data_IF_997870794834
#
_entry.id   IF_997870794834
#
_cell.length_a   1.000
_cell.length_b   1.000
_cell.length_c   1.000
_cell.angle_alpha   90.00
_cell.angle_beta   90.00
_cell.angle_gamma   90.00
#
_symmetry.space_group_name_H-M   'P 1'
#
loop_
_entity.id
_entity.type
_entity.pdbx_description
1 polymer ?
#
# COMPACT_ATOMS: atom_id res chain seq x y z
N UNK A 1 -79.51 58.71 31.72
CA UNK A 1 -78.55 58.72 31.39
C UNK A 1 -77.19 58.12 31.77
N UNK A 2 -77.00 58.38 33.14
CA UNK A 2 -75.83 58.07 33.66
C UNK A 2 -75.85 57.37 33.71
N UNK A 3 -76.72 55.89 34.56
CA UNK A 3 -76.20 54.77 34.79
C UNK A 3 -75.74 53.90 33.33
N UNK A 4 -76.07 54.02 31.91
CA UNK A 4 -75.83 53.35 30.61
C UNK A 4 -74.61 53.96 30.18
N UNK A 5 -73.34 54.81 30.84
CA UNK A 5 -72.60 55.74 30.16
C UNK A 5 -71.43 54.87 31.45
N UNK A 6 -72.05 54.68 32.83
CA UNK A 6 -71.22 53.57 33.50
C UNK A 6 -71.11 52.42 33.29
N UNK A 7 -72.00 51.95 32.84
CA UNK A 7 -71.87 50.34 32.19
C UNK A 7 -70.81 49.95 31.65
N UNK A 8 -71.39 51.18 30.16
CA UNK A 8 -70.19 51.16 29.02
C UNK A 8 -69.26 51.44 29.62
N UNK A 9 -68.57 52.19 30.18
CA UNK A 9 -66.91 51.93 30.82
C UNK A 9 -66.56 50.68 31.59
N UNK A 10 -67.43 50.78 32.54
CA UNK A 10 -67.02 49.25 33.47
C UNK A 10 -67.04 48.13 32.41
N UNK A 11 -67.69 47.81 31.84
CA UNK A 11 -66.98 46.72 30.21
C UNK A 11 -66.12 47.28 29.74
N UNK A 12 -66.04 48.28 29.00
CA UNK A 12 -64.80 49.13 28.32
C UNK A 12 -63.46 48.53 29.00
N UNK A 13 -63.69 48.88 30.37
CA UNK A 13 -62.47 48.93 31.60
C UNK A 13 -61.99 47.35 31.39
N UNK A 14 -62.67 45.94 31.79
CA UNK A 14 -62.91 44.82 31.79
C UNK A 14 -62.20 44.34 30.68
N UNK A 15 -62.61 44.66 29.16
CA UNK A 15 -62.06 44.71 28.28
C UNK A 15 -60.37 44.61 28.05
N UNK A 16 -60.02 45.97 28.50
CA UNK A 16 -58.81 46.58 28.40
C UNK A 16 -57.83 45.56 29.25
N UNK A 17 -58.25 45.32 30.78
CA UNK A 17 -57.37 44.44 31.78
C UNK A 17 -57.27 43.02 30.87
N UNK A 18 -58.33 42.22 30.51
CA UNK A 18 -58.65 41.13 29.56
C UNK A 18 -57.74 41.33 28.29
N UNK A 19 -57.63 42.34 27.53
CA UNK A 19 -56.56 42.34 26.33
C UNK A 19 -54.89 42.36 27.05
N UNK A 20 -54.89 43.18 28.00
CA UNK A 20 -53.59 43.70 28.12
C UNK A 20 -52.59 42.17 29.52
N UNK A 21 -53.82 41.41 29.92
CA UNK A 21 -53.39 40.41 30.23
C UNK A 21 -52.88 38.93 29.90
N UNK A 22 -53.41 38.89 28.35
CA UNK A 22 -53.59 38.11 27.05
C UNK A 22 -51.95 38.75 26.08
N UNK A 23 -52.01 39.94 26.50
CA UNK A 23 -50.71 40.69 25.39
C UNK A 23 -49.58 40.30 26.79
N UNK A 24 -49.63 40.18 27.77
CA UNK A 24 -48.26 39.93 28.66
C UNK A 24 -48.01 38.13 28.31
N UNK A 25 -49.00 37.46 28.41
CA UNK A 25 -48.86 36.31 28.19
C UNK A 25 -48.18 35.62 26.73
N UNK A 26 -48.74 36.36 25.99
CA UNK A 26 -47.98 36.15 24.28
C UNK A 26 -46.38 36.57 24.33
N UNK A 27 -46.56 38.02 25.10
CA UNK A 27 -44.71 38.67 25.53
C UNK A 27 -44.10 37.79 25.77
N UNK A 28 -44.39 37.03 27.49
CA UNK A 28 -43.95 36.18 27.95
C UNK A 28 -43.44 34.75 27.40
N UNK A 29 -44.18 33.47 26.25
CA UNK A 29 -43.77 32.96 25.54
C UNK A 29 -43.09 32.87 24.59
N UNK A 30 -42.92 34.61 23.52
CA UNK A 30 -42.10 34.59 22.89
C UNK A 30 -40.46 34.67 23.54
N UNK A 31 -40.25 35.49 24.83
CA UNK A 31 -39.28 35.97 25.76
C UNK A 31 -38.24 34.16 25.99
N UNK A 32 -39.29 33.49 25.88
CA UNK A 32 -39.08 32.26 26.94
C UNK A 32 -38.46 31.31 25.43
N UNK A 33 -39.23 31.74 24.17
CA UNK A 33 -38.80 30.68 22.61
C UNK A 33 -37.48 31.49 22.18
N UNK A 34 -37.27 32.73 22.51
CA UNK A 34 -36.38 33.00 21.84
C UNK A 34 -34.89 32.77 23.35
N UNK A 35 -34.92 32.23 24.28
CA UNK A 35 -34.01 32.39 25.35
C UNK A 35 -33.65 30.93 25.02
N UNK A 36 -34.81 30.10 24.70
CA UNK A 36 -34.68 28.85 24.82
C UNK A 36 -33.72 28.34 23.18
N UNK A 37 -33.97 29.28 22.55
CA UNK A 37 -33.09 29.43 20.75
C UNK A 37 -31.71 29.91 21.28
N UNK A 38 -31.92 31.24 21.90
CA UNK A 38 -30.24 31.43 22.15
C UNK A 38 -29.14 30.25 23.37
N UNK A 39 -29.95 29.68 24.10
CA UNK A 39 -29.59 28.59 24.60
C UNK A 39 -28.80 27.78 23.87
N UNK A 40 -29.47 27.06 23.05
CA UNK A 40 -29.37 25.96 22.16
C UNK A 40 -27.86 26.25 21.22
N UNK A 41 -27.78 27.87 20.96
CA UNK A 41 -26.99 28.21 19.89
C UNK A 41 -25.74 27.98 20.66
N UNK A 42 -25.83 28.53 21.58
CA UNK A 42 -24.78 28.83 23.04
C UNK A 42 -23.99 27.66 22.76
N UNK A 43 -24.83 26.55 23.07
CA UNK A 43 -24.12 25.27 23.41
C UNK A 43 -23.97 24.37 22.54
N UNK A 44 -24.53 25.10 20.94
CA UNK A 44 -23.64 24.22 19.79
C UNK A 44 -22.29 24.78 19.49
N UNK A 45 -21.86 25.98 19.37
CA UNK A 45 -21.13 26.97 19.61
C UNK A 45 -19.94 26.37 20.21
N UNK A 46 -20.31 26.29 21.89
CA UNK A 46 -19.49 25.87 23.02
C UNK A 46 -19.08 24.59 22.58
N UNK A 47 -19.81 23.63 21.74
CA UNK A 47 -19.13 22.29 21.22
C UNK A 47 -18.40 22.37 20.02
N UNK A 48 -18.78 22.91 19.10
CA UNK A 48 -18.26 23.79 18.10
C UNK A 48 -16.71 23.57 18.67
N UNK A 49 -16.72 24.52 19.61
CA UNK A 49 -15.21 25.32 19.70
C UNK A 49 -14.39 24.11 20.92
N UNK A 50 -14.51 23.39 21.31
CA UNK A 50 -14.44 22.66 22.04
C UNK A 50 -13.75 21.50 20.87
N UNK A 51 -14.64 21.19 19.86
CA UNK A 51 -14.05 20.17 18.88
C UNK A 51 -13.12 20.83 17.39
N UNK A 52 -12.91 21.96 17.75
CA UNK A 52 -11.69 23.16 16.96
C UNK A 52 -10.86 23.29 17.96
N UNK A 53 -10.82 23.08 19.17
CA UNK A 53 -9.56 22.86 20.07
C UNK A 53 -9.08 21.61 20.03
N UNK A 54 -9.63 20.43 19.79
CA UNK A 54 -9.21 19.13 20.00
C UNK A 54 -8.64 18.95 18.60
N UNK A 55 -9.56 19.10 17.58
CA UNK A 55 -8.91 19.01 16.20
C UNK A 55 -7.54 19.96 15.82
N UNK A 56 -7.42 21.24 16.61
CA UNK A 56 -5.90 22.18 16.87
C UNK A 56 -5.00 20.93 17.26
N UNK A 57 -5.70 20.73 18.60
CA UNK A 57 -4.84 19.98 19.43
C UNK A 57 -3.96 18.66 18.66
N UNK A 58 -5.14 18.03 17.88
CA UNK A 58 -4.52 16.70 17.59
C UNK A 58 -3.60 17.15 16.36
N UNK A 59 -3.68 18.29 15.75
CA UNK A 59 -2.59 18.79 14.44
C UNK A 59 -1.60 18.96 14.98
N UNK A 60 -1.27 19.87 16.25
CA UNK A 60 -0.11 20.27 16.64
C UNK A 60 0.67 19.62 17.04
N UNK A 61 -0.16 18.15 17.72
CA UNK A 61 0.64 16.65 18.16
C UNK A 61 1.43 15.93 17.04
N UNK A 62 -0.07 16.21 16.27
CA UNK A 62 0.71 15.39 14.85
C UNK A 62 1.88 15.99 13.67
N UNK A 63 1.82 17.22 13.82
CA UNK A 63 3.16 18.53 13.11
C UNK A 63 4.74 18.56 13.89
N UNK A 64 4.38 18.19 15.55
CA UNK A 64 5.95 18.06 15.61
C UNK A 64 6.49 16.84 15.64
N UNK A 65 5.33 15.72 15.14
CA UNK A 65 6.47 14.36 14.60
C UNK A 65 7.61 14.68 13.39
N UNK A 66 7.00 15.58 12.83
CA UNK A 66 8.26 15.66 11.80
C UNK A 66 8.37 17.18 11.62
N UNK A 67 9.94 17.53 12.18
CA UNK A 67 10.60 19.12 11.97
C UNK A 67 10.41 19.29 10.87
N UNK A 68 9.70 20.51 10.39
CA UNK A 68 10.08 21.16 9.37
C UNK A 68 9.28 21.41 7.63
N UNK A 69 7.64 21.92 8.33
CA UNK A 69 6.48 22.20 7.10
C UNK A 69 6.17 22.73 7.75
N UNK A 70 6.97 23.89 8.26
CA UNK A 70 6.17 25.86 8.54
C UNK A 70 5.98 26.19 7.85
N UNK A 71 6.87 26.23 6.30
CA UNK A 71 6.23 27.06 5.54
C UNK A 71 5.63 26.62 4.25
N UNK A 72 4.92 25.62 4.43
CA UNK A 72 4.17 25.06 3.02
C UNK A 72 2.57 25.07 3.43
N UNK A 73 2.15 25.96 4.37
CA UNK A 73 0.62 26.07 3.99
C UNK A 73 -0.12 26.65 3.04
N UNK A 74 1.12 27.42 2.19
CA UNK A 74 0.75 28.03 1.00
C UNK A 74 1.01 27.44 -0.33
N UNK A 75 1.55 26.38 -0.50
CA UNK A 75 1.83 25.47 -1.47
C UNK A 75 1.33 24.33 -1.19
N UNK A 76 0.31 23.41 -0.70
CA UNK A 76 -0.46 22.67 -0.56
C UNK A 76 -1.79 22.11 -1.56
N UNK A 77 -1.63 23.06 -2.80
CA UNK A 77 -2.57 22.99 -3.68
C UNK A 77 -2.10 21.68 -4.98
N UNK A 78 -0.68 21.46 -4.82
CA UNK A 78 -0.43 20.58 -5.42
C UNK A 78 0.93 19.56 -4.82
N UNK A 79 1.88 20.16 -4.44
CA UNK A 79 3.29 19.83 -4.29
C UNK A 79 3.41 18.48 -2.75
N UNK A 80 2.43 18.94 -2.07
CA UNK A 80 2.40 18.06 -0.80
C UNK A 80 1.82 16.71 -0.89
N UNK A 81 0.77 16.65 -1.35
CA UNK A 81 0.20 15.34 -1.84
C UNK A 81 1.14 14.24 -2.63
N UNK A 82 2.01 14.95 -3.86
CA UNK A 82 2.98 14.21 -4.01
C UNK A 82 4.27 13.80 -3.07
N UNK A 83 4.46 15.13 -2.10
CA UNK A 83 5.80 14.47 -1.19
C UNK A 83 5.17 13.10 -0.17
N UNK A 84 4.05 13.11 -0.05
CA UNK A 84 3.37 12.06 0.49
C UNK A 84 3.21 10.91 0.22
N UNK A 85 3.13 10.77 -1.47
CA UNK A 85 3.12 9.92 -2.38
C UNK A 85 4.81 9.74 -2.64
N UNK A 86 5.25 10.18 -2.22
CA UNK A 86 6.63 9.62 -2.51
C UNK A 86 7.08 9.09 -1.57
N UNK A 87 6.70 9.18 -0.54
CA UNK A 87 7.74 9.26 1.15
C UNK A 87 7.11 7.79 1.09
N UNK A 88 5.31 7.74 0.86
CA UNK A 88 5.02 6.37 1.24
C UNK A 88 5.26 5.11 0.32
N UNK A 89 5.56 5.89 -1.04
CA UNK A 89 6.50 4.49 -2.06
C UNK A 89 7.20 4.30 -1.41
N UNK A 90 8.80 5.46 -0.91
CA UNK A 90 9.84 4.90 -0.60
C UNK A 90 9.65 4.10 0.78
N UNK A 91 8.68 4.50 1.74
CA UNK A 91 8.65 3.37 3.03
C UNK A 91 7.75 1.99 2.22
N UNK A 92 7.31 1.59 1.74
CA UNK A 92 7.04 0.75 1.11
C UNK A 92 7.74 0.08 0.52
N UNK A 93 9.17 0.19 -0.35
CA UNK A 93 9.97 0.09 -0.92
C UNK A 93 10.65 -0.20 0.30
N UNK A 94 10.80 0.46 1.17
CA UNK A 94 12.55 -0.27 1.98
C UNK A 94 11.35 -1.32 3.25
N UNK A 95 10.07 -1.59 3.55
CA UNK A 95 9.83 -2.25 4.01
C UNK A 95 8.86 -4.05 3.21
N UNK A 96 9.01 -3.48 1.76
CA UNK A 96 8.72 -4.55 0.60
C UNK A 96 10.24 -5.25 0.50
N UNK A 97 11.12 -3.92 0.23
CA UNK A 97 12.81 -5.02 0.58
C UNK A 97 13.46 -5.68 1.33
N UNK A 98 12.31 -5.50 3.02
CA UNK A 98 13.21 -6.36 3.78
C UNK A 98 12.37 -7.46 3.90
N UNK A 99 10.74 -7.66 3.69
CA UNK A 99 10.00 -8.43 3.59
C UNK A 99 10.37 -9.40 2.52
N UNK A 100 10.94 -8.61 1.32
CA UNK A 100 11.76 -9.24 0.35
C UNK A 100 12.84 -10.24 0.49
N UNK A 101 14.11 -9.70 1.33
CA UNK A 101 15.31 -10.53 1.74
C UNK A 101 14.89 -11.75 1.70
N UNK A 102 13.94 -11.96 3.14
CA UNK A 102 13.60 -13.54 3.45
C UNK A 102 12.69 -14.40 2.40
N UNK A 103 11.88 -13.90 1.29
CA UNK A 103 10.91 -14.37 0.43
C UNK A 103 12.46 -14.92 -0.50
N UNK A 104 13.17 -13.84 -1.41
CA UNK A 104 13.97 -13.97 -2.37
C UNK A 104 15.16 -15.00 -1.72
N UNK A 105 15.97 -15.10 -0.26
CA UNK A 105 16.71 -16.24 -0.12
C UNK A 105 15.57 -17.25 -0.24
N UNK A 106 14.64 -18.03 0.15
CA UNK A 106 14.10 -18.83 0.13
C UNK A 106 13.65 -19.59 -1.46
N UNK A 107 13.09 -18.45 -2.12
CA UNK A 107 13.27 -18.48 -3.55
C UNK A 107 14.67 -18.39 -4.48
N UNK A 108 15.08 -17.78 -3.97
CA UNK A 108 16.77 -18.34 -4.80
C UNK A 108 17.75 -19.55 -4.07
N UNK A 109 17.17 -20.04 -2.95
CA UNK A 109 17.61 -21.54 -2.27
C UNK A 109 16.67 -22.70 -2.88
N UNK A 110 15.88 -22.71 -3.41
CA UNK A 110 14.42 -23.20 -3.97
C UNK A 110 14.73 -23.98 -5.77
N UNK A 111 15.09 -22.41 -6.38
CA UNK A 111 15.80 -22.79 -7.47
C UNK A 111 17.06 -23.05 -7.72
N UNK A 112 17.90 -22.86 -6.56
CA UNK A 112 19.60 -22.95 -7.18
C UNK A 112 19.19 -24.96 -6.42
N UNK A 113 18.85 -25.08 -5.81
CA UNK A 113 18.41 -26.83 -5.52
C UNK A 113 18.27 -27.72 -6.70
N UNK A 114 17.10 -26.90 -7.43
CA UNK A 114 16.21 -27.61 -7.99
C UNK A 114 17.38 -27.74 -9.56
N UNK A 115 17.87 -26.83 -9.92
CA UNK A 115 18.71 -26.56 -10.72
C UNK A 115 19.82 -27.48 -10.65
N UNK A 116 19.97 -28.08 -9.52
CA UNK A 116 21.52 -28.68 -9.02
C UNK A 116 20.74 -30.56 -9.37
N UNK A 117 19.51 -30.21 -8.67
CA UNK A 117 18.64 -32.23 -9.02
C UNK A 117 18.40 -31.85 -10.44
N UNK A 118 18.53 -31.34 -11.37
CA UNK A 118 17.89 -31.48 -12.76
C UNK A 118 19.43 -31.66 -13.55
N UNK A 119 20.51 -31.04 -13.34
CA UNK A 119 21.72 -31.24 -13.67
C UNK A 119 22.21 -32.72 -13.60
N UNK A 120 22.25 -32.74 -12.03
CA UNK A 120 22.70 -34.26 -12.12
C UNK A 120 21.87 -35.40 -12.21
N UNK A 121 20.42 -35.26 -12.80
CA UNK A 121 19.81 -36.76 -13.14
C UNK A 121 20.25 -36.24 -14.66
N UNK A 122 20.29 -35.36 -15.03
CA UNK A 122 21.01 -35.55 -16.81
C UNK A 122 21.81 -36.80 -16.71
N UNK A 123 22.61 -36.33 -15.84
CA UNK A 123 24.55 -37.76 -15.47
C UNK A 123 24.09 -38.44 -15.56
N UNK A 124 22.49 -39.29 -15.03
CA UNK A 124 22.02 -40.27 -14.76
C UNK A 124 22.26 -40.89 -13.09
N UNK A 125 22.49 -39.76 -12.34
CA UNK A 125 22.57 -39.75 -10.90
C UNK A 125 20.77 -39.47 -10.25
N UNK A 126 20.32 -40.46 -9.43
CA UNK A 126 19.27 -40.92 -9.10
C UNK A 126 19.15 -40.50 -7.56
N UNK A 127 20.39 -41.61 -7.01
CA UNK A 127 20.77 -41.61 -5.44
C UNK A 127 21.68 -40.74 -5.32
N UNK A 128 22.33 -40.38 -4.17
CA UNK A 128 23.47 -40.33 -3.20
C UNK A 128 23.47 -40.53 -1.93
N UNK A 129 24.64 -40.91 -1.49
CA UNK A 129 24.23 -41.72 0.14
C UNK A 129 23.12 -42.22 0.53
N UNK A 130 22.78 -43.33 -0.46
CA UNK A 130 21.29 -43.82 -0.63
C UNK A 130 20.07 -43.22 0.00
N UNK A 131 19.96 -41.96 -0.51
CA UNK A 131 19.45 -41.21 -0.41
C UNK A 131 18.52 -40.40 -1.62
N UNK A 132 17.48 -40.03 -2.12
CA UNK A 132 17.10 -39.39 -3.49
C UNK A 132 17.63 -37.86 -3.15
N UNK A 133 17.97 -37.38 -4.46
CA UNK A 133 18.60 -35.97 -5.12
C UNK A 133 18.06 -35.09 -3.92
N UNK A 134 16.32 -35.19 -3.92
CA UNK A 134 15.86 -34.30 -3.38
C UNK A 134 16.12 -34.02 -1.72
N UNK A 135 16.57 -35.12 -0.95
CA UNK A 135 16.35 -35.09 0.24
C UNK A 135 18.09 -34.95 0.57
N UNK A 136 18.85 -35.56 -0.14
CA UNK A 136 20.41 -35.33 -0.05
C UNK A 136 20.60 -33.67 -0.28
N UNK A 137 19.78 -32.82 -1.47
CA UNK A 137 20.69 -31.83 -1.42
C UNK A 137 19.65 -30.70 -0.75
N UNK A 138 19.95 -30.25 0.10
CA UNK A 138 19.03 -29.23 0.63
C UNK A 138 19.40 -27.14 0.42
N UNK A 139 18.84 -26.41 0.35
CA UNK A 139 18.59 -25.07 -0.02
C UNK A 139 19.86 -25.08 1.10
N UNK A 140 20.67 -25.30 2.05
CA UNK A 140 22.02 -24.65 2.50
C UNK A 140 23.30 -25.91 1.52
N UNK A 141 22.98 -26.68 1.39
CA UNK A 141 23.96 -28.19 0.81
C UNK A 141 24.32 -27.83 -0.64
N UNK A 142 23.14 -27.46 -1.48
CA UNK A 142 23.38 -27.53 -2.99
C UNK A 142 25.01 -26.26 -3.60
N UNK A 143 25.14 -25.62 -2.41
CA UNK A 143 26.82 -24.70 -2.71
C UNK A 143 27.64 -25.40 -2.23
N UNK A 144 27.63 -26.72 -1.88
CA UNK A 144 28.65 -27.25 -1.28
C UNK A 144 29.33 -28.18 -2.20
N UNK A 145 30.00 -27.43 -3.42
CA UNK A 145 31.15 -28.78 -4.29
C UNK A 145 31.81 -30.05 -4.02
N UNK A 146 32.77 -29.93 -2.97
CA UNK A 146 32.83 -30.49 -2.36
C UNK A 146 32.20 -31.94 -1.80
N UNK A 147 31.15 -31.27 -0.90
CA UNK A 147 30.18 -32.87 -0.35
C UNK A 147 29.55 -33.47 -1.59
N UNK A 148 29.40 -32.72 -2.67
CA UNK A 148 28.61 -33.18 -3.78
C UNK A 148 29.24 -34.21 -4.71
N UNK A 149 30.75 -33.56 -4.83
CA UNK A 149 31.89 -34.31 -5.75
C UNK A 149 32.20 -35.75 -5.03
N UNK A 150 32.17 -35.43 -3.66
CA UNK A 150 32.70 -36.64 -2.88
C UNK A 150 31.69 -37.60 -2.55
N UNK A 151 30.34 -37.86 -2.53
CA UNK A 151 29.84 -38.29 -2.50
C UNK A 151 29.40 -39.05 -3.73
N UNK A 152 29.10 -38.36 -5.19
CA UNK A 152 29.42 -38.88 -6.54
C UNK A 152 30.40 -39.84 -6.76
N UNK A 153 31.56 -39.44 -6.23
CA UNK A 153 32.59 -40.18 -6.17
C UNK A 153 32.76 -41.81 -5.84
N UNK A 154 32.21 -41.84 -4.57
CA UNK A 154 31.69 -42.49 -3.51
C UNK A 154 30.67 -43.56 -4.19
N UNK A 155 29.65 -43.52 -4.11
CA UNK A 155 28.54 -43.62 -4.48
C UNK A 155 28.83 -44.48 -5.59
N UNK A 156 29.08 -44.16 -6.49
CA UNK A 156 29.28 -44.22 -7.99
C UNK A 156 30.29 -45.12 -7.93
N UNK A 157 31.90 -44.96 -7.57
CA UNK A 157 32.76 -45.39 -8.02
C UNK A 157 33.24 -45.41 -8.93
N UNK A 158 33.64 -44.22 -9.20
CA UNK A 158 34.13 -43.35 -10.68
C UNK A 158 35.37 -43.95 -11.13
N UNK A 159 36.10 -44.01 -10.36
CA UNK A 159 37.83 -44.52 -10.48
C UNK A 159 37.49 -45.93 -11.18
N UNK A 160 36.36 -46.37 -10.76
CA UNK A 160 36.71 -47.87 -12.02
C UNK A 160 35.85 -47.49 -13.28
N UNK A 161 35.50 -46.63 -13.68
CA UNK A 161 34.40 -46.17 -14.97
C UNK A 161 35.53 -45.81 -15.77
N UNK A 162 36.93 -45.90 -15.72
CA UNK A 162 38.04 -46.02 -17.19
C UNK A 162 38.23 -47.02 -17.32
N UNK A 163 38.72 -48.16 -16.19
CA UNK A 163 39.36 -49.18 -16.77
C UNK A 163 37.80 -50.32 -16.48
N UNK A 164 37.33 -50.69 -17.87
CA UNK A 164 35.96 -51.85 -17.43
C UNK A 164 36.12 -52.83 -16.32
N UNK A 165 35.72 -53.15 -15.81
CA UNK A 165 35.18 -53.75 -14.78
C UNK A 165 34.54 -55.53 -15.22
N UNK A 166 34.64 -56.14 -15.53
CA UNK A 166 33.98 -57.53 -16.34
C UNK A 166 32.99 -57.97 -14.78
N UNK A 167 32.15 -57.02 -14.23
CA UNK A 167 31.60 -57.57 -13.25
C UNK A 167 29.85 -57.30 -13.82
N UNK A 168 28.91 -57.93 -13.71
CA UNK A 168 27.80 -58.32 -13.95
C UNK A 168 27.08 -57.29 -12.62
N UNK A 169 26.23 -55.87 -12.86
CA UNK A 169 25.42 -55.39 -12.14
C UNK A 169 24.96 -54.46 -11.97
N UNK A 170 23.47 -54.23 -13.12
CA UNK A 170 23.02 -53.14 -13.09
C UNK A 170 23.36 -51.55 -13.59
N UNK A 171 23.09 -51.26 -14.99
CA UNK A 171 22.76 -50.20 -15.56
C UNK A 171 22.72 -48.58 -15.48
N UNK A 172 23.09 -48.55 -13.63
CA UNK A 172 23.08 -47.37 -13.09
C UNK A 172 24.61 -46.56 -13.37
N UNK A 173 24.98 -47.30 -13.15
CA UNK A 173 26.81 -46.76 -13.65
C UNK A 173 27.30 -46.01 -15.25
N UNK A 174 26.22 -46.89 -15.76
CA UNK A 174 26.40 -46.56 -17.68
C UNK A 174 26.69 -44.80 -17.91
N UNK A 175 25.60 -44.06 -17.21
CA UNK A 175 25.61 -42.51 -17.89
C UNK A 175 26.61 -41.88 -17.22
N UNK A 176 27.06 -42.21 -16.32
CA UNK A 176 27.91 -41.60 -15.31
C UNK A 176 29.21 -41.65 -16.10
N UNK A 177 29.41 -43.15 -15.87
CA UNK A 177 30.73 -43.16 -16.51
C UNK A 177 30.97 -43.01 -17.81
N UNK A 178 29.88 -43.30 -18.66
CA UNK A 178 30.31 -42.67 -20.05
C UNK A 178 30.86 -40.85 -20.18
N UNK A 179 30.28 -40.43 -19.26
CA UNK A 179 30.38 -38.85 -19.29
C UNK A 179 31.35 -38.71 -18.47
N UNK A 180 32.48 -39.88 -17.32
CA UNK A 180 33.47 -39.37 -16.91
C UNK A 180 34.78 -39.67 -17.61
N UNK A 181 34.05 -40.72 -19.02
CA UNK A 181 35.48 -41.47 -20.23
C UNK A 181 35.63 -40.34 -20.76
N UNK A 182 34.25 -39.72 -21.23
CA UNK A 182 34.51 -39.25 -22.37
C UNK A 182 35.20 -37.70 -21.85
N UNK A 183 35.07 -37.21 -21.07
CA UNK A 183 35.78 -35.87 -21.15
C UNK A 183 37.49 -36.30 -19.88
N UNK A 184 37.40 -37.52 -19.63
CA UNK A 184 38.46 -38.30 -19.30
C UNK A 184 39.41 -37.84 -20.01
N UNK A 185 39.16 -38.46 -21.49
CA UNK A 185 39.97 -38.64 -22.94
C UNK A 185 40.34 -37.48 -23.33
N UNK A 186 38.84 -36.61 -23.35
CA UNK A 186 39.04 -35.11 -23.91
C UNK A 186 40.33 -34.24 -23.13
N UNK A 187 40.19 -34.40 -22.38
CA UNK A 187 40.77 -33.63 -21.16
C UNK A 187 42.74 -33.80 -20.97
N UNK A 188 42.78 -35.45 -22.40
CA UNK A 188 44.72 -36.03 -22.35
C UNK A 188 44.68 -35.44 -23.97
N UNK A 189 43.39 -35.26 -24.72
CA UNK A 189 43.86 -34.77 -25.79
C UNK A 189 43.89 -33.08 -26.25
N UNK A 190 43.92 -32.56 -25.27
CA UNK A 190 44.05 -30.85 -25.18
C UNK A 190 45.43 -30.87 -25.55
N UNK A 191 45.95 -29.94 -26.26
CA UNK A 191 47.42 -29.38 -26.51
C UNK A 191 48.31 -28.41 -25.49
N UNK A 192 48.55 -29.13 -24.88
CA UNK A 192 49.33 -28.43 -23.19
C UNK A 192 49.69 -29.18 -22.05
N UNK A 193 49.18 -30.29 -22.10
CA UNK A 193 49.08 -31.47 -20.74
C UNK A 193 49.74 -32.50 -21.33
N UNK A 194 51.04 -32.50 -21.16
CA UNK A 194 52.21 -33.76 -21.15
C UNK A 194 52.39 -34.19 -19.99
N UNK A 195 52.09 -33.83 -19.00
CA UNK A 195 52.35 -34.82 -17.82
C UNK A 195 51.13 -35.84 -17.73
N UNK A 196 51.64 -37.41 -18.19
CA UNK A 196 50.73 -38.12 -18.23
C UNK A 196 50.31 -39.05 -17.10
N UNK A 197 50.41 -38.21 -15.34
CA UNK A 197 50.24 -38.67 -14.23
C UNK A 197 49.23 -37.86 -13.58
N UNK A 198 48.45 -37.08 -13.72
CA UNK A 198 47.75 -35.94 -13.04
C UNK A 198 46.32 -35.24 -13.16
N UNK A 199 45.69 -36.20 -14.25
CA UNK A 199 44.02 -36.03 -14.15
C UNK A 199 43.16 -36.73 -12.96
N UNK A 200 43.18 -36.97 -11.87
CA UNK A 200 42.45 -37.73 -11.12
C UNK A 200 40.77 -37.51 -11.83
N UNK A 201 40.22 -38.83 -11.38
CA UNK A 201 38.43 -38.77 -11.61
C UNK A 201 37.59 -37.59 -10.91
N UNK A 202 38.06 -37.34 -9.54
CA UNK A 202 37.37 -36.97 -8.62
C UNK A 202 37.81 -35.51 -8.88
N UNK A 203 39.55 -35.12 -9.68
CA UNK A 203 39.07 -33.47 -9.98
C UNK A 203 38.01 -33.16 -11.30
N UNK A 204 38.00 -34.19 -11.91
CA UNK A 204 37.31 -33.84 -13.47
C UNK A 204 35.32 -33.54 -12.74
N UNK A 205 35.11 -34.43 -11.31
CA UNK A 205 33.99 -34.37 -11.04
C UNK A 205 34.10 -32.83 -10.22
N UNK A 206 34.71 -32.16 -9.47
CA UNK A 206 34.73 -31.69 -9.11
C UNK A 206 34.43 -30.11 -9.43
N UNK A 207 35.33 -30.14 -10.86
CA UNK A 207 35.14 -29.27 -11.99
C UNK A 207 33.74 -28.86 -12.49
N UNK A 208 33.29 -30.01 -13.02
CA UNK A 208 31.53 -30.25 -13.42
C UNK A 208 30.81 -29.81 -12.31
N UNK A 209 30.96 -29.95 -10.86
CA UNK A 209 29.65 -29.82 -9.83
C UNK A 209 29.94 -28.64 -9.73
N UNK A 210 31.53 -27.63 -10.05
CA UNK A 210 31.79 -26.78 -9.75
C UNK A 210 30.63 -25.70 -10.84
N UNK A 211 31.16 -26.26 -11.89
CA UNK A 211 30.33 -25.35 -12.94
C UNK A 211 28.93 -25.47 -12.92
N UNK A 212 28.30 -26.69 -12.60
CA UNK A 212 26.93 -26.69 -11.74
C UNK A 212 26.20 -25.92 -10.87
N UNK A 213 27.62 -25.56 -9.82
CA UNK A 213 26.79 -25.41 -9.04
C UNK A 213 27.11 -23.27 -9.17
N UNK A 214 27.86 -22.95 -9.88
CA UNK A 214 28.04 -21.69 -10.47
C UNK A 214 26.85 -21.37 -11.19
N UNK A 215 26.45 -22.52 -12.28
CA UNK A 215 25.24 -22.16 -12.78
C UNK A 215 23.22 -21.95 -12.13
N UNK A 216 23.78 -23.10 -10.89
CA UNK A 216 23.04 -23.24 -10.25
C UNK A 216 22.63 -21.47 -9.06
N UNK A 217 24.11 -20.99 -9.21
CA UNK A 217 23.70 -20.05 -8.43
C UNK A 217 23.07 -18.95 -9.19
N UNK A 218 23.89 -18.78 -10.26
CA UNK A 218 22.97 -18.08 -11.45
C UNK A 218 21.56 -18.03 -11.41
N UNK A 219 21.17 -19.08 -11.53
CA UNK A 219 19.44 -19.11 -11.31
C UNK A 219 18.93 -18.88 -10.05
N UNK A 220 19.48 -18.93 -8.67
CA UNK A 220 19.19 -19.24 -7.41
C UNK A 220 19.33 -17.58 -7.73
N UNK A 221 20.21 -16.11 -8.32
CA UNK A 221 20.03 -14.94 -8.12
C UNK A 221 19.08 -14.29 -9.45
N UNK A 222 18.84 -14.98 -10.23
CA UNK A 222 17.56 -14.79 -11.13
C UNK A 222 15.88 -15.08 -10.13
N UNK A 223 16.09 -16.28 -9.41
CA UNK A 223 14.64 -16.44 -8.96
C UNK A 223 14.76 -15.45 -7.84
N UNK A 224 15.63 -14.97 -6.78
CA UNK A 224 15.47 -13.98 -5.91
C UNK A 224 15.45 -12.64 -6.44
N UNK A 225 15.83 -11.91 -7.58
CA UNK A 225 15.38 -10.78 -8.24
C UNK A 225 13.90 -10.98 -8.80
N UNK A 226 13.54 -11.80 -9.01
CA UNK A 226 12.12 -11.96 -9.66
C UNK A 226 11.40 -11.80 -8.35
N UNK A 227 11.29 -12.49 -7.20
CA UNK A 227 10.58 -12.55 -6.43
C UNK A 227 11.04 -11.51 -5.12
N UNK A 228 11.95 -10.85 -5.28
CA UNK A 228 12.15 -9.08 -4.65
C UNK A 228 11.25 -8.27 -5.85
N UNK A 229 11.49 -8.33 -7.00
CA UNK A 229 10.63 -7.36 -7.86
C UNK A 229 9.02 -7.47 -7.42
N UNK A 230 8.32 -8.62 -7.33
CA UNK A 230 6.97 -9.49 -6.96
C UNK A 230 7.05 -8.62 -5.72
N UNK A 231 6.97 -8.84 -4.58
CA UNK A 231 7.19 -8.62 -3.41
C UNK A 231 6.91 -6.39 -3.64
N UNK A 232 7.78 -5.96 -4.04
CA UNK A 232 7.80 -4.72 -4.68
C UNK A 232 6.75 -4.13 -5.86
N UNK A 233 6.23 -4.75 -6.37
CA UNK A 233 5.16 -4.70 -7.45
C UNK A 233 3.95 -4.37 -6.51
N UNK A 234 3.66 -5.44 -5.36
CA UNK A 234 2.91 -5.39 -4.04
C UNK A 234 2.51 -5.05 -3.17
N UNK A 235 3.54 -4.38 -3.07
CA UNK A 235 3.70 -2.86 -2.36
C UNK A 235 3.26 -1.73 -2.70
N UNK A 236 3.89 -1.26 -3.71
CA UNK A 236 3.55 -0.03 -5.18
C UNK A 236 1.93 -0.34 -5.25
N UNK A 237 1.42 -1.21 -5.77
CA UNK A 237 -0.12 -1.52 -5.93
C UNK A 237 -0.82 -1.05 -4.59
N UNK A 238 -0.35 -1.28 -4.02
CA UNK A 238 -1.31 -1.34 -2.43
C UNK A 238 -1.24 0.08 -2.61
N UNK A 239 -0.55 0.97 -2.53
CA UNK A 239 0.24 2.45 -2.19
C UNK A 239 -1.47 3.01 -3.45
N UNK A 240 -0.94 2.76 -4.50
CA UNK A 240 -1.84 3.36 -5.77
C UNK A 240 -3.23 3.08 -5.28
N UNK A 241 -3.45 1.78 -5.12
CA UNK A 241 -5.13 1.87 -4.60
C UNK A 241 -5.44 2.22 -3.63
N UNK A 242 -5.08 3.21 -2.60
CA UNK A 242 -5.31 3.42 -1.77
C UNK A 242 -4.87 4.95 -1.72
N UNK A 243 -4.07 5.39 -2.64
CA UNK A 243 -4.14 7.14 -3.04
C UNK A 243 -5.58 7.27 -4.53
N UNK A 244 -5.70 6.29 -5.31
CA UNK A 244 -7.19 6.41 -5.62
C UNK A 244 -8.14 6.64 -4.88
N UNK A 245 -8.83 6.14 -3.94
CA UNK A 245 -9.70 6.21 -2.94
C UNK A 245 -9.62 7.49 -2.33
N UNK A 246 -8.64 7.98 -1.92
CA UNK A 246 -8.31 8.99 -1.05
C UNK A 246 -8.13 10.50 -2.34
N UNK A 247 -8.02 10.34 -3.66
CA UNK A 247 -8.14 11.53 -4.84
C UNK A 247 -9.24 11.18 -4.84
N UNK A 248 -10.59 10.09 -5.06
CA UNK A 248 -11.87 10.41 -5.14
C UNK A 248 -12.78 11.19 -3.86
N UNK A 249 -12.51 10.44 -2.61
CA UNK A 249 -13.03 11.47 -1.52
C UNK A 249 -12.70 12.72 -1.99
N UNK A 250 -11.39 13.29 -1.80
CA UNK A 250 -10.64 14.54 -2.68
C UNK A 250 -12.27 15.72 -3.64
N UNK A 251 -11.91 14.71 -4.80
CA UNK A 251 -12.99 15.04 -5.79
C UNK A 251 -14.29 15.39 -5.27
N UNK A 252 -15.26 14.17 -4.72
CA UNK A 252 -16.12 14.45 -4.14
C UNK A 252 -16.34 15.53 -3.13
N UNK A 253 -15.61 16.07 -2.45
CA UNK A 253 -15.71 17.13 -1.12
C UNK A 253 -15.50 18.10 -2.19
N UNK A 254 -15.20 18.50 -3.29
CA UNK A 254 -14.65 19.77 -3.57
C UNK A 254 -16.10 19.74 -4.84
N UNK A 255 -16.55 19.07 -5.12
CA UNK A 255 -17.80 19.29 -5.83
C UNK A 255 -18.87 18.90 -5.30
N UNK A 256 -18.89 19.07 -4.02
CA UNK A 256 -20.07 19.13 -2.70
C UNK A 256 -19.95 20.93 -2.88
N UNK A 257 -18.64 21.21 -2.74
CA UNK A 257 -17.86 22.99 -1.76
C UNK A 257 -18.97 23.89 -2.91
N UNK A 258 -18.64 23.07 -4.40
CA UNK A 258 -19.23 23.99 -5.81
C UNK A 258 -20.76 24.07 -5.79
N UNK A 259 -21.23 22.87 -5.38
CA UNK A 259 -22.98 22.78 -4.98
C UNK A 259 -23.30 23.77 -4.46
N UNK A 260 -22.90 23.98 -3.25
CA UNK A 260 -23.31 24.46 -2.11
C UNK A 260 -22.82 26.14 -2.31
N UNK A 261 -21.69 26.62 -3.11
CA UNK A 261 -21.23 28.04 -3.63
C UNK A 261 -22.51 28.31 -4.81
N UNK A 262 -23.03 27.35 -5.43
CA UNK A 262 -23.96 27.89 -7.00
C UNK A 262 -25.18 27.99 -6.06
N UNK A 263 -25.74 27.09 -5.71
CA UNK A 263 -26.98 27.42 -4.44
C UNK A 263 -27.01 28.63 -3.96
N UNK A 264 -26.07 28.85 -3.47
CA UNK A 264 -26.27 30.31 -2.75
C UNK A 264 -26.22 31.56 -3.60
N UNK A 265 -25.24 31.09 -4.81
CA UNK A 265 -24.97 32.27 -6.20
C UNK A 265 -26.71 32.18 -6.48
N UNK A 266 -27.49 31.72 -6.79
CA UNK A 266 -29.31 30.95 -7.37
C UNK A 266 -29.79 32.30 -6.60
N UNK A 267 -29.35 31.93 -4.99
CA UNK A 267 -30.18 32.32 -3.98
C UNK A 267 -30.53 33.93 -4.05
N UNK A 268 -29.16 34.15 -3.82
CA UNK A 268 -28.75 35.75 -4.32
C UNK A 268 -29.10 36.28 -4.99
N UNK A 269 -29.13 35.49 -6.30
CA UNK A 269 -29.65 36.54 -7.34
C UNK A 269 -31.40 36.43 -7.46
N UNK A 270 -32.11 35.43 -6.78
CA UNK A 270 -33.66 35.30 -6.62
C UNK A 270 -33.75 36.68 -5.39
N UNK A 271 -33.07 37.00 -4.66
CA UNK A 271 -33.26 38.02 -3.47
C UNK A 271 -33.12 39.20 -4.14
N UNK A 272 -31.99 39.59 -4.71
CA UNK A 272 -31.16 40.65 -5.80
C UNK A 272 -32.60 40.85 -6.05
N UNK A 273 -33.20 40.10 -7.31
CA UNK A 273 -34.14 40.48 -7.86
C UNK A 273 -35.33 41.25 -7.60
N UNK A 274 -35.70 40.28 -6.40
CA UNK A 274 -36.87 40.61 -5.96
C UNK A 274 -36.33 42.11 -5.14
N UNK A 275 -35.49 42.28 -4.79
CA UNK A 275 -35.60 43.20 -4.14
C UNK A 275 -35.60 44.62 -4.97
N UNK A 276 -34.57 44.43 -6.12
CA UNK A 276 -34.54 45.36 -7.45
C UNK A 276 -36.26 45.50 -7.55
N UNK A 277 -37.28 44.99 -8.03
CA UNK A 277 -38.29 44.98 -8.42
C UNK A 277 -39.54 45.57 -7.52
N UNK A 278 -38.71 45.45 -6.11
CA UNK A 278 -39.95 46.19 -5.09
C UNK A 278 -39.32 47.92 -4.92
N UNK A 279 -38.38 48.00 -5.32
CA UNK A 279 -37.70 49.58 -5.39
C UNK A 279 -38.41 49.92 -6.59
N UNK A 280 -38.35 49.60 -7.63
CA UNK A 280 -38.90 50.10 -8.80
C UNK A 280 -40.23 50.23 -9.02
N UNK A 281 -41.15 49.46 -8.28
CA UNK A 281 -42.19 49.57 -7.68
C UNK A 281 -42.65 50.75 -7.35
N UNK A 282 -41.86 50.98 -6.01
CA UNK A 282 -42.02 52.00 -5.28
C UNK A 282 -42.07 53.45 -6.20
N UNK A 283 -41.29 53.76 -6.96
CA UNK A 283 -40.77 54.35 -7.92
C UNK A 283 -41.92 54.72 -8.72
N UNK A 284 -42.21 54.12 -9.13
CA UNK A 284 -43.43 54.23 -9.97
C UNK A 284 -44.99 55.01 -9.54
N UNK A 285 -45.43 54.28 -8.34
CA UNK A 285 -46.35 54.74 -7.32
C UNK A 285 -45.70 56.08 -7.04
N UNK A 286 -45.03 56.73 -6.40
CA UNK A 286 -44.29 58.06 -5.99
C UNK A 286 -44.43 58.96 -7.23
N UNK A 287 -44.06 58.64 -8.34
CA UNK A 287 -44.53 59.60 -9.73
C UNK A 287 -46.08 59.79 -10.23
N UNK A 288 -47.04 58.68 -9.04
CA UNK A 288 -48.03 58.51 -9.81
C UNK A 288 -48.74 59.88 -8.80
N UNK A 289 -48.33 59.83 -7.73
CA UNK A 289 -48.19 60.59 -6.55
C UNK A 289 -48.10 62.43 -6.79
N UNK A 290 -47.46 62.05 -7.49
CA UNK A 290 -47.14 63.52 -7.69
C UNK A 290 -48.15 64.39 -8.61
N UNK A 291 -48.73 63.97 -9.51
CA UNK A 291 -49.41 64.47 -10.46
C UNK A 291 -50.62 64.65 -10.02
#
# INVERSE_FOLDING_TARGET
>A
MKGVMQDFNRQTSQRFEEYEERMKGKRQKRKEERDKNIQEIIEKDRMDKSLAEKVEKCCLRCGCGLGGVAAGVGIFGGLGIYGWKSAATATAMAEGALAGEAVAEAAGAAAGKKFVIAELQKWGISTLDNKGLGTYITATNYTNVRNIARAISIEYQTDLCLFGGSGSGADKSKTICTWVRANFFAAKDSPGNVSKQGVSTNALIQEAVETIVSNAKNAAGEASKEATEEVIKTSTVAVESTYASCQTAIIASVVAILIIVLVMIILYLILRYRRKKKMNKKLHYTKLLKQ
#
